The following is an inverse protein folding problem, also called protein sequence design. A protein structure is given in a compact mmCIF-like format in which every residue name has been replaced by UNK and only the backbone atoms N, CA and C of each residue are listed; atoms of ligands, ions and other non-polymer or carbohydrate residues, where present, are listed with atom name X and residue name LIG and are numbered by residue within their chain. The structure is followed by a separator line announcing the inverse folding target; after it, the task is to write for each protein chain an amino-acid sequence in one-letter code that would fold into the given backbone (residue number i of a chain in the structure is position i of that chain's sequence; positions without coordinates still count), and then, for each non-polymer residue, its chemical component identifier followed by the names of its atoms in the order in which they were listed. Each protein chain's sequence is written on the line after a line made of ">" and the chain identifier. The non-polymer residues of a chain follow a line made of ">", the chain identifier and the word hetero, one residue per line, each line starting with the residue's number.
data_IF_281304129381
#
_entry.id   IF_281304129381
#
_cell.length_a   1.000
_cell.length_b   1.000
_cell.length_c   1.000
_cell.angle_alpha   90.00
_cell.angle_beta   90.00
_cell.angle_gamma   90.00
#
_symmetry.space_group_name_H-M   'P 1'
#
loop_
_entity.id
_entity.type
_entity.pdbx_description
1 polymer ?
#
# COMPACT_ATOMS: atom_id res chain seq x y z
N UNK A 1 16.47 -22.47 -27.43
CA UNK A 1 16.09 -21.18 -27.58
C UNK A 1 16.51 -20.24 -26.54
N UNK A 2 16.79 -18.83 -26.73
CA UNK A 2 17.09 -17.95 -25.69
C UNK A 2 15.41 -17.74 -25.33
N UNK A 3 15.69 -17.92 -24.38
CA UNK A 3 14.30 -16.99 -23.28
C UNK A 3 13.57 -15.90 -24.26
N UNK A 4 13.91 -15.21 -25.08
CA UNK A 4 13.72 -13.86 -25.68
C UNK A 4 12.62 -14.40 -26.75
N UNK A 5 12.14 -15.79 -27.22
CA UNK A 5 11.86 -16.06 -28.40
C UNK A 5 10.36 -16.61 -28.02
N UNK A 6 10.11 -16.82 -26.90
CA UNK A 6 8.71 -16.76 -26.06
C UNK A 6 7.83 -15.77 -26.28
N UNK A 7 6.31 -16.10 -26.31
CA UNK A 7 5.36 -14.66 -26.11
C UNK A 7 5.75 -14.55 -24.58
N UNK A 8 4.96 -13.66 -23.78
CA UNK A 8 4.63 -13.31 -23.10
C UNK A 8 3.15 -13.92 -22.44
N UNK A 9 2.90 -14.18 -21.42
CA UNK A 9 1.49 -14.68 -20.69
C UNK A 9 0.58 -13.93 -20.37
N UNK A 10 -0.61 -13.71 -20.02
CA UNK A 10 -1.39 -12.81 -19.54
C UNK A 10 -1.34 -12.44 -18.51
N UNK A 11 -0.85 -13.00 -17.73
CA UNK A 11 -0.02 -12.99 -15.98
C UNK A 11 1.30 -12.20 -16.24
N UNK A 12 1.95 -12.00 -17.17
CA UNK A 12 3.29 -11.00 -17.17
C UNK A 12 2.61 -9.66 -17.79
N UNK A 13 2.11 -10.03 -18.53
CA UNK A 13 1.22 -8.72 -19.54
C UNK A 13 0.41 -7.94 -18.53
N UNK A 14 -0.29 -8.40 -17.48
CA UNK A 14 -0.68 -7.79 -16.73
C UNK A 14 0.17 -7.06 -15.41
N UNK A 15 0.90 -8.00 -14.69
CA UNK A 15 1.74 -7.69 -14.08
C UNK A 15 2.12 -6.38 -14.66
N UNK A 16 3.30 -6.57 -15.30
CA UNK A 16 3.78 -5.43 -16.37
C UNK A 16 2.84 -4.24 -16.25
N UNK A 17 1.97 -4.39 -16.83
CA UNK A 17 0.87 -3.32 -16.67
C UNK A 17 0.76 -2.13 -15.37
N UNK A 18 0.45 -3.01 -14.58
CA UNK A 18 0.00 -2.62 -12.99
C UNK A 18 1.55 -2.27 -12.48
N UNK A 19 2.84 -2.69 -12.54
CA UNK A 19 3.62 -2.37 -12.14
C UNK A 19 4.03 -0.97 -13.02
N UNK A 20 3.66 -0.70 -14.48
CA UNK A 20 4.20 0.54 -15.22
C UNK A 20 3.44 1.68 -14.63
N UNK A 21 1.98 1.12 -14.11
CA UNK A 21 1.23 2.01 -13.64
C UNK A 21 1.81 2.82 -12.06
N UNK A 22 1.66 2.18 -11.24
CA UNK A 22 2.27 2.32 -10.17
C UNK A 22 4.18 2.72 -10.21
N UNK A 23 5.03 2.13 -10.82
CA UNK A 23 5.88 3.45 -11.20
C UNK A 23 5.67 3.99 -11.21
N UNK A 24 5.17 4.77 -12.35
CA UNK A 24 5.30 5.93 -13.18
C UNK A 24 4.39 7.14 -12.55
N UNK A 25 3.53 6.34 -11.30
CA UNK A 25 2.86 7.29 -10.09
C UNK A 25 3.90 7.64 -9.26
N UNK A 26 4.44 6.69 -8.82
CA UNK A 26 5.48 7.14 -7.39
C UNK A 26 6.95 7.83 -7.69
N UNK A 27 7.28 8.16 -8.90
CA UNK A 27 8.41 8.83 -9.36
C UNK A 27 7.68 10.38 -9.53
N UNK A 28 6.16 10.74 -9.56
CA UNK A 28 5.74 12.17 -9.67
C UNK A 28 5.11 12.53 -8.41
N UNK A 29 4.74 11.12 -7.26
CA UNK A 29 4.94 11.91 -6.22
C UNK A 29 6.36 12.51 -5.08
N UNK A 30 7.42 11.34 -5.74
CA UNK A 30 8.59 11.36 -5.13
C UNK A 30 9.24 12.92 -5.11
N UNK A 31 9.17 13.83 -7.00
CA UNK A 31 9.71 14.71 -7.32
C UNK A 31 8.93 15.70 -6.13
N UNK A 32 7.52 15.94 -5.86
CA UNK A 32 7.98 16.86 -5.06
C UNK A 32 8.16 16.57 -3.51
N UNK A 33 8.09 15.37 -3.02
CA UNK A 33 9.19 15.21 -1.91
C UNK A 33 10.58 15.87 -1.63
N UNK A 34 10.97 15.20 -2.81
CA UNK A 34 12.23 15.79 -3.04
C UNK A 34 12.85 17.01 -3.15
N UNK A 35 11.72 17.62 -3.32
CA UNK A 35 11.74 19.53 -3.75
C UNK A 35 12.02 19.74 -2.43
N UNK A 36 11.01 19.28 -1.58
CA UNK A 36 11.00 19.63 0.22
C UNK A 36 11.76 19.01 1.09
N UNK A 37 12.25 17.63 0.51
CA UNK A 37 13.38 16.83 1.45
C UNK A 37 14.30 17.42 2.18
N UNK A 38 14.84 17.37 3.46
CA UNK A 38 16.04 18.22 3.60
C UNK A 38 17.14 17.10 3.45
N UNK A 39 18.27 16.79 3.72
CA UNK A 39 19.75 16.86 3.29
C UNK A 39 19.46 15.20 3.55
N UNK A 40 19.22 14.70 4.56
CA UNK A 40 19.35 13.16 5.35
C UNK A 40 18.21 12.48 4.56
N UNK A 41 17.20 12.98 4.33
CA UNK A 41 16.08 12.46 3.62
C UNK A 41 15.86 12.43 1.95
N UNK A 42 16.43 13.08 1.48
CA UNK A 42 16.54 13.41 0.39
C UNK A 42 17.41 12.37 -0.58
N UNK A 43 18.24 12.09 -0.39
CA UNK A 43 19.40 10.43 -0.68
C UNK A 43 18.25 9.76 -0.88
N UNK A 44 17.52 9.30 0.12
CA UNK A 44 16.69 7.69 0.17
C UNK A 44 15.66 7.92 -1.04
N UNK A 45 14.81 9.05 -1.28
CA UNK A 45 14.08 9.51 -2.11
C UNK A 45 14.53 9.14 -3.66
N UNK A 46 15.88 10.08 -3.54
CA UNK A 46 16.42 10.03 -4.81
C UNK A 46 16.91 9.03 -5.71
N UNK A 47 17.31 7.90 -4.50
CA UNK A 47 17.79 6.37 -4.52
C UNK A 47 16.23 5.86 -5.21
N UNK A 48 15.51 6.21 -4.89
CA UNK A 48 14.45 5.41 -4.84
C UNK A 48 13.50 5.87 -6.41
N UNK A 49 13.58 6.93 -6.43
CA UNK A 49 13.57 7.79 -7.93
C UNK A 49 14.02 6.97 -8.93
N UNK A 50 15.80 7.04 -8.69
CA UNK A 50 16.27 6.35 -10.08
C UNK A 50 16.18 4.94 -10.41
N UNK A 51 15.97 4.22 -9.67
CA UNK A 51 15.30 3.18 -9.30
C UNK A 51 14.34 3.12 -10.08
N UNK A 52 13.20 3.60 -9.79
CA UNK A 52 11.74 3.46 -10.47
C UNK A 52 12.05 4.03 -11.77
N UNK A 53 12.56 5.19 -12.36
CA UNK A 53 12.67 5.59 -13.21
C UNK A 53 13.31 4.70 -14.29
N UNK A 54 14.60 3.73 -14.14
CA UNK A 54 15.04 2.75 -14.80
C UNK A 54 14.12 1.51 -15.05
N UNK A 55 13.26 1.25 -13.86
CA UNK A 55 12.41 0.12 -14.11
C UNK A 55 11.12 0.34 -14.90
N UNK A 56 10.90 1.66 -15.23
CA UNK A 56 9.83 1.92 -16.17
C UNK A 56 10.16 2.00 -17.58
N UNK A 57 11.56 2.44 -18.20
CA UNK A 57 12.42 2.32 -19.00
C UNK A 57 12.75 0.70 -19.54
N UNK A 58 13.10 -0.30 -18.71
CA UNK A 58 13.01 -1.70 -18.70
C UNK A 58 11.38 -2.15 -19.21
N UNK A 59 10.34 -1.56 -18.70
CA UNK A 59 9.08 -2.03 -18.72
C UNK A 59 8.55 -1.44 -20.17
N UNK A 60 8.86 -0.56 -20.78
CA UNK A 60 8.66 -0.40 -21.60
C UNK A 60 9.50 -0.45 -22.96
N UNK A 61 10.51 -1.27 -22.49
CA UNK A 61 11.60 -2.18 -23.75
C UNK A 61 10.80 -3.53 -24.01
N UNK A 62 10.70 -3.86 -22.50
CA UNK A 62 9.70 -5.70 -22.95
C UNK A 62 8.46 -5.06 -23.31
N UNK A 63 7.39 -4.93 -23.04
CA UNK A 63 6.42 -4.42 -23.85
C UNK A 63 6.39 -3.59 -25.25
N UNK A 64 7.18 -3.23 -25.90
CA UNK A 64 7.36 -2.75 -26.92
C UNK A 64 7.74 -4.01 -28.23
N UNK A 65 8.76 -4.66 -27.13
CA UNK A 65 9.65 -6.54 -28.04
C UNK A 65 8.31 -6.84 -28.04
N UNK A 66 7.63 -6.87 -27.37
CA UNK A 66 6.05 -7.82 -27.25
C UNK A 66 5.06 -7.29 -28.23
N UNK A 67 5.30 -6.19 -28.81
CA UNK A 67 4.26 -5.22 -29.37
C UNK A 67 3.36 -4.49 -28.91
N UNK A 68 3.29 -4.67 -28.00
CA UNK A 68 2.21 -4.07 -26.84
C UNK A 68 2.46 -2.96 -26.48
N UNK A 69 1.02 -1.94 -26.74
CA UNK A 69 1.04 -0.39 -26.44
C UNK A 69 1.38 -0.14 -25.00
N UNK A 70 2.17 0.93 -24.59
CA UNK A 70 2.36 1.55 -23.09
C UNK A 70 1.20 2.02 -22.44
N UNK A 71 1.01 1.59 -21.16
CA UNK A 71 -0.28 1.99 -20.67
C UNK A 71 0.04 3.69 -20.62
N UNK A 72 -0.97 4.22 -20.27
CA UNK A 72 -0.28 5.65 -20.16
C UNK A 72 0.22 6.65 -19.25
N UNK A 73 -0.17 6.31 -17.96
CA UNK A 73 0.47 5.89 -16.82
C UNK A 73 0.25 7.25 -16.03
N UNK A 74 0.91 8.02 -15.46
CA UNK A 74 1.69 9.71 -14.69
C UNK A 74 2.30 10.06 -15.38
N UNK A 75 1.88 11.42 -15.89
CA UNK A 75 3.27 12.16 -16.56
C UNK A 75 3.54 13.16 -15.26
N UNK A 76 4.04 14.11 -16.59
CA UNK A 76 5.03 15.50 -14.84
C UNK A 76 3.61 16.49 -15.33
N UNK A 77 2.27 16.48 -16.00
CA UNK A 77 1.13 17.14 -15.77
C UNK A 77 0.43 16.51 -14.95
N UNK A 78 1.27 15.60 -13.70
CA UNK A 78 0.30 15.09 -13.10
C UNK A 78 0.66 15.53 -11.64
N UNK A 79 1.97 16.91 -11.50
CA UNK A 79 2.47 17.68 -10.44
C UNK A 79 2.54 18.45 -10.92
N UNK A 80 2.75 19.56 -9.18
CA UNK A 80 3.14 20.70 -9.71
C UNK A 80 3.86 20.76 -8.75
N UNK A 81 4.94 21.52 -9.85
CA UNK A 81 6.37 22.31 -9.24
C UNK A 81 5.93 23.01 -8.47
N UNK A 82 6.98 23.51 -7.85
CA UNK A 82 6.84 24.65 -6.72
C UNK A 82 5.58 24.65 -6.30
N UNK A 83 4.47 23.98 -5.43
CA UNK A 83 3.71 23.71 -4.84
C UNK A 83 4.15 23.80 -3.51
N UNK A 84 4.16 24.23 -2.09
CA UNK A 84 4.02 24.23 -1.24
C UNK A 84 3.73 22.38 -0.50
N UNK A 85 5.05 22.54 0.53
CA UNK A 85 4.68 21.06 1.25
C UNK A 85 3.77 21.12 1.25
N UNK A 86 3.19 19.44 1.18
CA UNK A 86 1.05 19.41 1.60
C UNK A 86 1.37 18.45 3.04
N UNK A 87 2.61 17.66 3.48
CA UNK A 87 2.70 17.15 4.68
C UNK A 87 4.35 17.73 5.29
N UNK A 88 4.01 17.45 6.95
CA UNK A 88 4.91 17.84 7.54
C UNK A 88 6.47 16.85 7.83
N UNK A 89 7.45 16.98 9.01
CA UNK A 89 8.44 16.22 9.36
C UNK A 89 8.32 14.77 9.20
N UNK A 90 9.09 14.58 8.58
CA UNK A 90 9.41 12.84 7.99
C UNK A 90 8.03 11.97 7.21
N UNK A 91 6.97 12.72 7.15
CA UNK A 91 6.04 12.28 6.30
C UNK A 91 6.59 11.74 4.76
N UNK A 92 7.38 12.47 3.66
CA UNK A 92 8.19 11.83 2.85
C UNK A 92 8.57 10.27 3.05
N UNK A 93 9.34 10.46 4.21
CA UNK A 93 10.12 9.02 4.72
C UNK A 93 9.06 7.60 4.98
N UNK A 94 8.03 8.19 5.76
CA UNK A 94 6.78 7.90 5.99
C UNK A 94 6.41 6.69 5.33
N UNK A 95 5.92 7.48 4.16
CA UNK A 95 5.21 6.90 2.83
C UNK A 95 5.99 6.40 1.75
N UNK A 96 7.29 6.51 1.92
CA UNK A 96 8.33 5.68 1.17
C UNK A 96 8.38 4.49 2.13
N UNK A 97 8.33 4.69 3.64
CA UNK A 97 8.07 3.17 4.30
C UNK A 97 7.04 2.20 4.02
N UNK A 98 5.71 3.12 4.12
CA UNK A 98 4.42 2.30 3.48
C UNK A 98 4.34 1.86 1.88
N UNK A 99 5.03 2.67 0.69
CA UNK A 99 5.16 2.45 -0.20
C UNK A 99 5.73 1.36 -0.58
N UNK A 100 6.97 1.25 -0.16
CA UNK A 100 7.76 -0.16 -0.19
C UNK A 100 7.34 -1.36 0.82
N UNK A 101 6.72 -1.47 1.68
CA UNK A 101 5.79 -2.37 1.92
C UNK A 101 4.76 -2.68 0.59
N UNK A 102 4.36 -1.93 0.08
CA UNK A 102 3.29 -2.45 -1.23
C UNK A 102 4.19 -3.05 -2.13
N UNK A 103 4.79 -2.40 -2.35
CA UNK A 103 5.90 -2.90 -3.86
C UNK A 103 6.33 -4.31 -3.41
N UNK A 104 7.04 -4.17 -2.23
CA UNK A 104 7.93 -5.72 -2.41
C UNK A 104 7.09 -7.09 -1.82
N UNK A 105 5.55 -6.63 -1.59
CA UNK A 105 4.84 -7.21 -1.69
C UNK A 105 3.99 -8.34 -2.66
N UNK A 106 3.64 -6.67 -4.03
CA UNK A 106 3.23 -7.05 -5.26
C UNK A 106 4.42 -7.52 -6.09
N UNK A 107 5.56 -7.06 -5.93
CA UNK A 107 6.46 -7.68 -6.86
C UNK A 107 6.98 -9.27 -6.48
N UNK A 108 6.81 -9.43 -5.15
CA UNK A 108 6.63 -10.44 -4.48
C UNK A 108 5.78 -11.90 -5.29
N UNK A 109 4.32 -11.07 -5.48
CA UNK A 109 3.20 -11.34 -5.88
C UNK A 109 3.41 -11.76 -7.50
N UNK A 110 3.63 -11.10 -8.03
CA UNK A 110 3.94 -10.77 -9.41
C UNK A 110 4.99 -12.16 -9.76
N UNK A 111 6.35 -11.91 -9.10
CA UNK A 111 7.32 -13.04 -8.68
C UNK A 111 6.92 -14.50 -8.98
N UNK A 112 5.93 -14.68 -8.19
CA UNK A 112 5.25 -16.01 -8.56
C UNK A 112 4.26 -16.27 -9.40
N UNK A 113 4.03 -15.56 -10.06
CA UNK A 113 3.04 -15.49 -11.36
C UNK A 113 3.78 -15.34 -12.67
N UNK A 114 4.97 -15.57 -12.92
CA UNK A 114 6.25 -15.00 -13.78
C UNK A 114 6.73 -16.22 -14.14
N UNK A 115 6.77 -16.81 -15.40
CA UNK A 115 7.49 -17.44 -16.15
C UNK A 115 8.51 -17.93 -16.89
N UNK A 116 8.61 -16.27 -17.57
CA UNK A 116 9.45 -16.00 -18.35
C UNK A 116 10.98 -15.61 -18.11
N UNK A 117 12.14 -15.88 -18.27
CA UNK A 117 13.00 -15.77 -17.01
C UNK A 117 13.36 -14.55 -16.93
N UNK A 118 13.62 -13.72 -17.75
CA UNK A 118 13.87 -12.28 -17.99
C UNK A 118 13.11 -10.99 -17.19
N UNK A 119 11.48 -11.51 -17.04
CA UNK A 119 10.04 -11.05 -16.76
C UNK A 119 10.74 -11.24 -15.24
N UNK A 120 10.80 -12.56 -14.71
CA UNK A 120 11.53 -12.90 -13.77
C UNK A 120 11.89 -13.08 -12.67
N UNK A 121 13.08 -12.48 -13.32
CA UNK A 121 14.64 -11.71 -13.08
C UNK A 121 14.02 -10.47 -12.70
N UNK A 122 13.38 -9.57 -13.43
CA UNK A 122 13.02 -8.44 -13.22
C UNK A 122 12.27 -8.06 -11.80
N UNK A 123 10.91 -8.91 -11.86
CA UNK A 123 10.15 -8.54 -10.61
C UNK A 123 10.97 -9.38 -9.29
N UNK A 124 12.18 -10.35 -9.64
CA UNK A 124 12.96 -10.30 -8.43
C UNK A 124 13.85 -9.24 -8.16
N UNK A 125 13.96 -8.43 -8.88
CA UNK A 125 15.24 -7.44 -9.01
C UNK A 125 14.14 -6.51 -8.29
N UNK A 126 13.23 -5.93 -8.36
CA UNK A 126 12.20 -5.18 -8.40
C UNK A 126 11.77 -5.48 -6.55
N UNK A 127 11.38 -6.70 -6.40
CA UNK A 127 11.10 -7.25 -4.29
C UNK A 127 12.32 -6.87 -4.18
N UNK A 128 13.69 -7.32 -4.37
CA UNK A 128 14.88 -6.95 -3.72
C UNK A 128 15.36 -5.71 -3.52
N UNK A 129 15.38 -4.62 -4.50
CA UNK A 129 15.19 -3.54 -4.26
C UNK A 129 14.05 -2.74 -3.27
N UNK A 130 12.62 -3.03 -3.34
CA UNK A 130 12.21 -2.64 -2.21
C UNK A 130 12.30 -2.83 -1.02
N UNK A 131 12.28 -3.79 -0.79
CA UNK A 131 13.02 -4.45 0.85
C UNK A 131 14.04 -3.73 0.91
N UNK A 132 15.07 -3.77 0.36
CA UNK A 132 16.65 -2.90 0.40
C UNK A 132 15.96 -1.52 1.02
N UNK A 133 15.03 -0.90 0.24
CA UNK A 133 14.95 0.64 0.39
C UNK A 133 13.82 0.61 1.92
N UNK A 134 12.83 -0.69 2.27
CA UNK A 134 12.23 -0.33 3.08
C UNK A 134 12.99 -0.58 4.36
N UNK A 135 14.05 -1.17 4.77
CA UNK A 135 14.74 -1.37 5.49
C UNK A 135 15.96 -0.13 5.70
N UNK A 136 15.94 0.46 5.13
CA UNK A 136 16.85 2.31 4.96
C UNK A 136 15.61 2.87 5.86
N UNK A 137 14.51 2.64 4.82
CA UNK A 137 13.55 3.80 5.34
C UNK A 137 13.12 3.28 6.97
N UNK A 138 13.08 2.07 7.59
CA UNK A 138 12.77 1.77 8.37
C UNK A 138 13.64 1.55 9.51
N UNK A 139 15.11 2.17 9.38
CA UNK A 139 16.79 2.91 10.13
C UNK A 139 16.31 4.14 10.61
N UNK A 140 16.20 4.88 9.62
CA UNK A 140 15.64 6.12 8.98
C UNK A 140 14.82 6.65 10.19
N UNK A 141 13.87 5.94 9.75
CA UNK A 141 12.35 6.62 11.10
C UNK A 141 12.94 5.75 12.56
N UNK A 142 13.63 4.83 12.72
CA UNK A 142 13.53 4.16 13.95
C UNK A 142 15.01 5.45 14.87
N UNK A 143 15.44 5.64 13.70
CA UNK A 143 16.76 6.66 14.43
C UNK A 143 16.23 8.28 14.80
N UNK A 144 15.52 8.61 14.07
CA UNK A 144 14.76 9.85 13.96
C UNK A 144 13.58 9.77 15.26
N UNK A 145 13.47 8.27 15.95
CA UNK A 145 12.25 7.78 16.54
C UNK A 145 10.81 8.24 16.48
N UNK A 146 10.90 8.34 15.39
CA UNK A 146 9.17 8.65 14.55
C UNK A 146 8.31 7.37 14.45
N UNK A 147 9.33 5.86 14.29
CA UNK A 147 8.53 4.64 14.55
C UNK A 147 8.77 4.22 15.39
N UNK A 148 6.67 3.71 15.70
CA UNK A 148 6.83 3.03 16.44
C UNK A 148 7.03 1.93 16.63
N UNK A 149 7.72 1.41 17.45
CA UNK A 149 7.94 -0.32 17.48
C UNK A 149 6.61 -0.98 18.28
N UNK A 150 6.35 -2.28 17.56
CA UNK A 150 5.54 -3.21 18.44
C UNK A 150 5.78 -3.45 19.60
N UNK A 151 4.81 -4.22 20.62
CA UNK A 151 5.29 -4.55 22.21
C UNK A 151 6.07 -5.34 22.79
N UNK A 152 7.02 -5.18 23.28
CA UNK A 152 7.76 -6.22 23.93
C UNK A 152 6.90 -6.96 24.51
N UNK A 153 7.43 -8.38 24.31
CA UNK A 153 7.12 -9.99 25.09
C UNK A 153 8.02 -10.91 25.89
N UNK A 154 7.84 -11.39 26.63
CA UNK A 154 8.98 -11.94 27.56
C UNK A 154 9.07 -13.32 26.48
N UNK A 155 10.18 -13.84 26.24
CA UNK A 155 10.82 -15.16 25.66
C UNK A 155 10.13 -16.50 26.20
N UNK A 156 9.96 -16.84 24.99
CA UNK A 156 9.51 -18.42 25.23
C UNK A 156 10.43 -19.31 25.79
N UNK A 157 10.84 -19.91 26.95
CA UNK A 157 11.38 -21.22 27.73
C UNK A 157 11.12 -22.42 27.28
N UNK A 158 9.68 -22.49 26.39
CA UNK A 158 9.30 -24.20 25.92
C UNK A 158 8.38 -23.80 24.90
N UNK A 159 8.10 -25.11 24.53
CA UNK A 159 6.84 -25.18 23.56
C UNK A 159 6.18 -25.27 24.02
N UNK A 160 4.29 -24.87 23.94
CA UNK A 160 3.39 -25.19 24.16
C UNK A 160 2.36 -25.81 23.36
N UNK A 161 1.67 -26.51 23.49
CA UNK A 161 0.15 -26.80 22.17
C UNK A 161 -0.82 -27.00 22.87
N UNK A 162 -1.82 -26.66 21.82
CA UNK A 162 -3.54 -25.46 22.46
C UNK A 162 -3.79 -27.18 22.60
N UNK A 163 -4.28 -27.55 24.07
CA UNK A 163 -5.31 -28.41 24.86
C UNK A 163 -6.74 -28.35 24.88
N UNK A 164 -7.15 -26.74 24.38
CA UNK A 164 -8.83 -26.44 24.84
C UNK A 164 -9.07 -25.44 23.49
N UNK A 165 -10.08 -26.10 22.87
CA UNK A 165 -10.58 -25.58 21.93
C UNK A 165 -11.10 -24.35 22.12
N UNK A 166 -11.36 -24.01 23.60
CA UNK A 166 -11.26 -21.79 24.08
C UNK A 166 -10.37 -21.42 23.62
N UNK A 167 -9.44 -21.88 23.53
CA UNK A 167 -8.29 -21.30 22.70
C UNK A 167 -8.53 -20.37 21.24
N UNK A 168 -10.03 -21.03 20.37
CA UNK A 168 -10.15 -20.35 19.33
C UNK A 168 -11.11 -19.84 19.73
N UNK A 169 -11.69 -19.80 21.18
CA UNK A 169 -12.59 -18.52 21.66
C UNK A 169 -12.93 -17.03 21.23
N UNK A 170 -13.72 -15.91 21.83
CA UNK A 170 -13.29 -14.35 21.73
C UNK A 170 -15.01 -14.08 21.92
N UNK A 171 -16.22 -14.73 21.38
CA UNK A 171 -17.38 -14.23 21.60
C UNK A 171 -17.89 -14.99 22.70
N UNK A 172 -17.78 -15.24 23.94
CA UNK A 172 -17.83 -15.55 25.25
C UNK A 172 -18.39 -13.96 26.41
N UNK A 173 -19.37 -13.21 26.03
CA UNK A 173 -19.39 -12.11 27.30
C UNK A 173 -18.74 -12.70 28.75
N UNK A 174 -19.04 -14.22 29.00
CA UNK A 174 -19.10 -14.44 30.49
C UNK A 174 -17.19 -15.13 30.58
N UNK A 175 -16.38 -15.71 29.90
CA UNK A 175 -15.22 -15.76 29.99
C UNK A 175 -14.08 -15.11 29.89
N UNK A 176 -12.98 -14.85 30.37
CA UNK A 176 -11.97 -13.98 29.74
C UNK A 176 -11.31 -14.46 28.72
N UNK A 177 -11.03 -13.96 27.92
CA UNK A 177 -10.38 -13.97 26.87
C UNK A 177 -9.02 -14.15 26.38
N UNK A 178 -8.53 -15.41 26.05
CA UNK A 178 -7.22 -15.57 26.23
C UNK A 178 -6.41 -14.18 25.02
N UNK A 179 -4.94 -13.81 26.43
CA UNK A 179 -4.42 -12.93 25.72
C UNK A 179 -3.90 -12.92 23.82
N UNK A 180 -3.45 -12.06 23.13
CA UNK A 180 -3.36 -12.01 22.03
C UNK A 180 -2.04 -12.84 21.57
N UNK A 181 -1.96 -13.51 20.68
CA UNK A 181 -0.66 -14.20 20.55
C UNK A 181 0.30 -13.15 19.87
N UNK A 182 1.51 -13.37 19.76
CA UNK A 182 2.27 -12.16 18.85
C UNK A 182 2.22 -12.59 17.34
N UNK A 183 1.70 -13.10 17.16
CA UNK A 183 1.26 -13.01 15.35
C UNK A 183 0.17 -12.00 15.03
N UNK A 184 -0.95 -12.63 16.11
CA UNK A 184 -1.73 -11.49 16.02
C UNK A 184 -1.75 -9.94 16.83
N UNK A 185 -0.83 -9.30 17.39
CA UNK A 185 -0.26 -8.55 17.62
C UNK A 185 0.63 -7.88 16.72
N UNK A 186 1.24 -8.60 16.00
CA UNK A 186 2.00 -8.24 14.96
C UNK A 186 1.08 -7.64 13.54
N UNK A 187 -0.10 -8.95 13.54
CA UNK A 187 -0.82 -8.19 12.71
C UNK A 187 -1.21 -7.28 12.20
N UNK A 188 -1.95 -6.72 13.68
CA UNK A 188 -2.65 -5.87 14.43
C UNK A 188 -2.01 -4.37 14.22
N UNK A 189 -0.75 -4.17 15.04
CA UNK A 189 0.01 -3.46 14.84
C UNK A 189 0.42 -3.13 13.43
N UNK A 190 0.96 -4.13 12.70
CA UNK A 190 0.90 -3.33 11.12
C UNK A 190 -0.63 -3.35 10.47
N UNK A 191 -1.62 -3.45 10.33
CA UNK A 191 -2.45 -3.24 10.29
C UNK A 191 -3.16 -1.27 10.67
N UNK A 192 -2.96 -1.17 12.10
CA UNK A 192 -2.76 0.25 12.35
C UNK A 192 -1.41 1.06 12.04
N UNK A 193 -0.41 0.79 11.61
CA UNK A 193 0.79 1.69 11.46
C UNK A 193 0.30 1.86 9.86
N UNK A 194 0.03 1.21 9.09
CA UNK A 194 -0.43 1.93 8.24
C UNK A 194 -1.58 2.53 7.57
N UNK A 195 -2.91 2.49 8.22
CA UNK A 195 -3.83 3.20 8.18
C UNK A 195 -3.45 4.35 8.94
N UNK A 196 -2.74 4.70 9.61
CA UNK A 196 -2.55 6.12 10.62
C UNK A 196 -1.19 6.63 9.44
N UNK A 197 -0.64 5.99 8.54
CA UNK A 197 0.17 6.50 7.38
C UNK A 197 -0.78 7.01 6.46
N UNK A 198 -1.84 6.01 6.09
CA UNK A 198 -2.66 6.25 5.15
C UNK A 198 -4.27 7.37 5.46
N UNK A 199 -4.12 7.51 6.49
CA UNK A 199 -5.08 8.82 7.11
C UNK A 199 -4.39 10.57 6.90
N UNK A 200 -3.67 10.36 7.32
CA UNK A 200 -2.30 11.22 7.34
C UNK A 200 -2.70 11.71 5.58
N UNK A 201 -2.22 10.86 4.77
CA UNK A 201 -2.05 10.85 3.04
C UNK A 201 -3.35 11.71 2.86
N UNK A 202 -5.05 10.91 3.21
CA UNK A 202 -6.17 11.14 2.83
C UNK A 202 -6.60 12.64 2.91
N UNK A 203 -5.89 13.37 4.67
CA UNK A 203 -6.34 14.46 5.70
C UNK A 203 -5.71 15.63 4.17
N UNK A 204 -4.23 15.40 3.75
CA UNK A 204 -3.73 16.31 3.28
C UNK A 204 -4.38 16.08 1.87
N UNK A 205 -4.67 15.04 1.18
CA UNK A 205 -5.33 14.81 -0.67
C UNK A 205 -6.97 15.76 -0.28
N UNK A 206 -7.30 15.27 1.16
CA UNK A 206 -8.71 15.96 0.82
C UNK A 206 -8.76 17.27 1.19
N UNK A 207 -7.55 17.77 1.35
CA UNK A 207 -7.26 19.28 1.82
C UNK A 207 -7.31 20.52 0.66
N UNK A 208 -6.59 19.30 -0.23
CA UNK A 208 -6.07 20.02 -1.37
C UNK A 208 -7.14 19.50 -2.91
N UNK A 209 -7.67 18.55 -3.06
CA UNK A 209 -8.13 17.89 -4.41
C UNK A 209 -9.66 19.50 -4.87
N UNK A 210 -9.28 19.24 -5.59
CA UNK A 210 -9.76 20.40 -6.75
C UNK A 210 -11.69 19.80 -7.05
N UNK A 211 -11.41 18.67 -7.52
CA UNK A 211 -13.07 17.83 -7.36
C UNK A 211 -13.37 17.56 -6.18
N UNK A 212 -15.17 18.06 -5.97
CA UNK A 212 -15.74 17.96 -4.48
C UNK A 212 -16.29 16.23 -4.32
N UNK A 213 -16.17 15.57 -5.18
CA UNK A 213 -17.17 14.08 -5.56
C UNK A 213 -15.39 13.79 -4.64
N UNK A 214 -14.39 13.89 -5.31
CA UNK A 214 -12.96 13.54 -5.09
C UNK A 214 -12.47 13.68 -3.76
N UNK A 215 -12.91 15.19 -3.13
CA UNK A 215 -12.92 15.37 -2.28
C UNK A 215 -13.51 14.76 -0.56
N UNK A 216 -14.77 14.40 -1.16
CA UNK A 216 -15.68 14.38 -0.22
C UNK A 216 -15.41 12.33 -0.13
N UNK A 217 -14.87 11.84 -1.34
CA UNK A 217 -14.58 10.83 -1.07
C UNK A 217 -13.17 10.72 -0.21
N UNK A 218 -12.05 11.26 -0.23
CA UNK A 218 -11.22 11.44 0.36
C UNK A 218 -11.26 11.69 1.75
N UNK A 219 -11.84 12.18 2.46
CA UNK A 219 -12.61 12.68 3.74
C UNK A 219 -13.36 10.97 4.17
N UNK A 220 -13.79 10.42 3.18
CA UNK A 220 -14.45 9.38 4.15
C UNK A 220 -13.46 8.14 4.10
N UNK A 221 -12.44 8.61 3.18
CA UNK A 221 -11.17 7.46 3.61
C UNK A 221 -10.35 7.19 4.81
N UNK A 222 -9.84 8.65 5.30
CA UNK A 222 -9.59 9.10 6.65
C UNK A 222 -10.32 8.98 7.35
N UNK A 223 -12.09 8.98 7.45
CA UNK A 223 -12.71 8.54 8.50
C UNK A 223 -12.60 6.80 8.55
N UNK A 224 -12.63 6.41 6.94
CA UNK A 224 -12.37 4.50 7.67
C UNK A 224 -11.23 4.20 8.11
N UNK A 225 -9.88 5.14 7.84
CA UNK A 225 -8.83 4.61 8.13
C UNK A 225 -8.99 4.86 9.74
N UNK A 226 -9.17 5.89 10.29
CA UNK A 226 -9.66 6.17 11.62
C UNK A 226 -10.44 5.16 12.11
N UNK A 227 -11.51 4.41 11.83
CA UNK A 227 -12.57 3.58 11.85
C UNK A 227 -11.50 2.20 12.35
N UNK A 228 -10.63 1.99 11.31
CA UNK A 228 -9.76 0.72 11.69
C UNK A 228 -8.75 0.77 12.77
N UNK A 229 -7.93 2.07 12.59
CA UNK A 229 -7.37 2.26 14.01
C UNK A 229 -7.71 1.47 15.03
N UNK A 230 -9.15 2.75 15.30
CA UNK A 230 -9.96 2.70 16.56
C UNK A 230 -10.04 1.12 17.38
N UNK A 231 -10.87 0.44 15.96
CA UNK A 231 -11.28 -0.94 16.00
C UNK A 231 -10.41 -2.16 15.82
N UNK A 232 -9.16 -2.11 15.54
CA UNK A 232 -8.16 -3.25 15.85
C UNK A 232 -7.20 -2.54 16.86
N UNK A 233 -7.16 -1.13 17.55
CA UNK A 233 -6.75 -1.03 18.42
C UNK A 233 -7.00 -1.31 20.12
N UNK A 234 -8.40 -1.25 19.83
CA UNK A 234 -9.63 -1.94 21.02
C UNK A 234 -8.79 -3.19 21.27
N UNK A 235 -8.32 -3.95 20.16
CA UNK A 235 -7.88 -5.69 20.71
C UNK A 235 -6.50 -5.40 21.62
N UNK A 236 -5.84 -4.71 21.20
CA UNK A 236 -4.32 -4.17 21.57
C UNK A 236 -4.66 -3.68 23.43
N UNK A 237 -5.64 -2.77 23.43
CA UNK A 237 -5.94 -2.47 24.76
C UNK A 237 -6.69 -3.80 25.71
N UNK A 238 -7.14 -4.71 25.16
CA UNK A 238 -7.75 -5.62 25.96
C UNK A 238 -6.67 -6.62 26.31
N UNK A 239 -5.06 -6.55 25.70
CA UNK A 239 -4.21 -6.97 25.93
C UNK A 239 -3.37 -6.35 27.07
N UNK A 240 -3.79 -4.84 27.19
CA UNK A 240 -2.74 -3.72 27.89
C UNK A 240 -1.59 -3.07 27.08
N UNK A 241 -2.06 -3.16 25.93
CA UNK A 241 -0.96 -2.92 25.36
C UNK A 241 -1.80 -1.62 24.38
N UNK A 242 -0.51 -0.31 24.54
CA UNK A 242 -1.17 0.74 23.53
C UNK A 242 -1.21 0.37 22.25
N UNK A 243 -2.18 0.92 21.38
CA UNK A 243 -1.98 1.40 19.95
C UNK A 243 -0.87 2.66 19.54
N UNK A 244 -0.26 2.13 18.44
CA UNK A 244 0.91 3.36 18.25
C UNK A 244 0.22 4.41 17.77
N UNK A 245 1.47 5.37 18.21
CA UNK A 245 1.00 6.88 17.82
C UNK A 245 2.24 7.72 17.64
N UNK A 246 2.36 8.06 16.33
CA UNK A 246 3.51 8.84 16.26
C UNK A 246 3.31 10.22 16.02
N UNK A 247 4.39 11.20 16.57
CA UNK A 247 3.70 12.39 16.25
C UNK A 247 4.67 13.14 15.28
N UNK A 248 4.84 12.42 14.31
CA UNK A 248 5.49 13.15 13.04
C UNK A 248 4.16 13.13 11.86
N UNK A 249 4.50 13.50 11.01
CA UNK A 249 3.84 13.61 9.17
C UNK A 249 2.72 13.66 9.28
N UNK A 250 2.10 14.93 9.75
CA UNK A 250 1.05 15.43 9.79
C UNK A 250 0.76 16.45 8.29
N UNK A 251 -0.54 16.32 7.90
CA UNK A 251 -0.60 17.66 6.72
C UNK A 251 -0.35 18.87 7.32
N UNK A 252 -0.16 19.88 6.07
CA UNK A 252 0.28 20.96 6.34
C UNK A 252 -0.76 22.11 6.11
N UNK A 253 -0.92 23.19 6.84
CA UNK A 253 -2.11 23.98 6.31
C UNK A 253 -2.20 24.50 4.85
N UNK A 254 -1.30 23.71 3.92
CA UNK A 254 -1.31 24.27 2.25
C UNK A 254 -2.24 23.72 1.62
N UNK A 255 -3.23 24.54 0.98
CA UNK A 255 -4.52 24.57 0.12
C UNK A 255 -3.76 24.60 -1.10
N UNK A 256 -2.95 24.26 -1.24
CA UNK A 256 -2.77 24.27 -3.32
C UNK A 256 -1.81 22.95 -2.98
N UNK A 257 -2.74 22.22 -4.42
CA UNK A 257 -2.66 20.94 -4.84
C UNK A 257 -1.00 20.51 -5.60
N UNK A 258 -0.62 20.23 -4.84
CA UNK A 258 1.02 19.49 -5.61
C UNK A 258 0.49 18.12 -6.45
N UNK A 259 -0.53 17.74 -6.45
CA UNK A 259 -0.86 16.60 -7.03
C UNK A 259 -2.17 16.97 -8.04
N UNK A 260 -2.19 15.67 -9.31
CA UNK A 260 -3.54 15.82 -9.91
C UNK A 260 -4.17 15.27 -8.87
N UNK A 261 -5.87 15.37 -9.47
CA UNK A 261 -6.54 14.42 -8.17
C UNK A 261 -6.83 13.05 -8.56
N UNK A 262 -6.23 13.20 -10.02
CA UNK A 262 -5.97 11.76 -10.79
C UNK A 262 -4.90 11.10 -9.92
N UNK A 263 -3.94 11.26 -9.73
CA UNK A 263 -2.79 10.86 -8.91
C UNK A 263 -3.45 10.56 -7.37
N UNK A 264 -3.75 11.39 -6.95
CA UNK A 264 -4.39 11.06 -5.61
C UNK A 264 -5.26 9.91 -5.58
N UNK A 265 -6.54 9.84 -6.56
CA UNK A 265 -7.42 8.79 -6.43
C UNK A 265 -6.49 7.61 -7.08
N UNK A 266 -5.76 7.13 -7.80
CA UNK A 266 -5.10 5.81 -8.00
C UNK A 266 -4.22 5.73 -6.75
N UNK A 267 -3.28 6.59 -6.13
CA UNK A 267 -2.43 5.90 -5.03
C UNK A 267 -3.42 5.62 -3.69
N UNK A 268 -4.43 6.71 -3.87
CA UNK A 268 -5.94 5.61 -2.93
C UNK A 268 -6.71 4.76 -3.01
N UNK A 269 -6.89 4.49 -4.39
CA UNK A 269 -7.43 3.01 -4.87
C UNK A 269 -6.45 1.57 -4.79
N UNK A 270 -4.99 2.27 -5.02
CA UNK A 270 -3.66 0.92 -4.93
C UNK A 270 -3.83 0.70 -3.04
N UNK A 271 -3.90 1.76 -2.15
CA UNK A 271 -3.76 1.68 -0.93
C UNK A 271 -4.98 0.74 -0.27
N UNK A 272 -5.64 0.80 -1.04
CA UNK A 272 -7.18 0.51 -0.58
C UNK A 272 -7.22 -1.60 -1.08
N UNK A 273 -6.77 -1.24 -1.90
CA UNK A 273 -6.59 -2.75 -2.57
C UNK A 273 -5.22 -3.54 -1.60
N UNK A 274 -4.59 -2.73 -1.31
CA UNK A 274 -4.14 -3.45 -0.41
C UNK A 274 -4.06 -3.53 1.31
N UNK A 275 -4.53 -2.33 1.67
CA UNK A 275 -5.38 -2.87 3.13
C UNK A 275 -6.50 -3.73 2.95
N UNK A 276 -7.04 -4.24 1.75
CA UNK A 276 -7.96 -4.97 1.94
C UNK A 276 -7.53 -6.11 2.19
N UNK A 277 -6.26 -6.43 1.12
CA UNK A 277 -5.20 -8.07 1.11
C UNK A 277 -5.00 -7.96 2.50
N UNK A 278 -4.01 -6.99 3.07
CA UNK A 278 -3.49 -7.29 4.36
C UNK A 278 -4.11 -7.17 5.30
N UNK A 279 -5.82 -6.85 5.53
CA UNK A 279 -6.80 -7.38 6.30
C UNK A 279 -6.96 -8.43 6.30
N UNK A 280 -7.36 -9.30 4.99
CA UNK A 280 -7.35 -10.62 4.82
C UNK A 280 -6.65 -11.45 5.24
N UNK A 281 -4.93 -11.52 5.36
CA UNK A 281 -4.11 -12.19 5.61
C UNK A 281 -4.38 -11.78 7.33
N UNK A 282 -3.99 -10.80 7.71
CA UNK A 282 -4.49 -10.72 9.24
C UNK A 282 -5.69 -11.85 9.70
N UNK A 283 -6.83 -11.65 9.27
CA UNK A 283 -7.94 -12.66 9.81
C UNK A 283 -7.89 -13.60 9.47
N UNK A 284 -6.89 -14.37 8.04
CA UNK A 284 -6.31 -15.81 8.36
C UNK A 284 -5.61 -16.20 8.90
N UNK A 285 -4.83 -15.55 9.67
CA UNK A 285 -3.54 -15.98 10.84
C UNK A 285 -3.82 -15.66 11.94
N UNK A 286 -5.02 -15.41 11.98
CA UNK A 286 -5.88 -14.86 13.48
C UNK A 286 -6.84 -16.26 13.99
N UNK A 287 -5.92 -16.50 15.46
CA UNK A 287 -6.98 -17.98 15.48
C UNK A 287 -8.13 -17.38 16.73
N UNK A 288 -8.54 -16.23 17.59
CA UNK A 288 -9.06 -15.74 18.49
C UNK A 288 -10.47 -15.28 17.78
N UNK A 289 -11.72 -15.81 17.74
CA UNK A 289 -12.63 -16.06 16.22
C UNK A 289 -13.42 -14.84 16.26
N UNK A 290 -13.14 -13.92 17.39
CA UNK A 290 -13.65 -12.62 17.44
C UNK A 290 -12.70 -11.30 16.49
N UNK A 291 -11.73 -11.83 16.80
CA UNK A 291 -10.59 -11.18 15.69
C UNK A 291 -10.93 -11.03 14.07
N UNK A 292 -10.90 -12.50 13.47
CA UNK A 292 -11.01 -12.69 11.87
C UNK A 292 -12.77 -11.97 11.76
N UNK A 293 -13.54 -12.24 12.55
CA UNK A 293 -15.16 -11.58 12.12
C UNK A 293 -14.75 -10.13 12.49
N UNK A 294 -14.38 -9.19 13.37
CA UNK A 294 -14.16 -7.88 13.15
C UNK A 294 -13.29 -8.07 11.65
N UNK A 295 -12.18 -8.26 11.72
CA UNK A 295 -11.78 -8.24 10.29
C UNK A 295 -12.74 -8.12 9.18
N UNK A 296 -13.49 -9.07 9.31
CA UNK A 296 -14.32 -9.10 8.33
C UNK A 296 -15.57 -8.60 8.05
N UNK A 297 -16.03 -7.66 9.10
CA UNK A 297 -16.71 -6.43 8.83
C UNK A 297 -16.15 -5.48 8.22
N UNK A 298 -14.87 -4.82 8.92
CA UNK A 298 -14.25 -4.21 8.12
C UNK A 298 -13.56 -4.20 6.77
N UNK A 299 -13.33 -5.46 6.19
CA UNK A 299 -13.24 -5.45 4.95
C UNK A 299 -14.62 -5.52 4.15
N UNK A 300 -15.78 -5.70 4.55
CA UNK A 300 -17.20 -4.94 4.01
C UNK A 300 -16.75 -3.51 3.48
N UNK A 301 -16.63 -2.61 4.33
CA UNK A 301 -16.35 -1.28 4.55
C UNK A 301 -15.05 -0.69 3.45
N UNK A 302 -13.93 -1.52 4.31
CA UNK A 302 -13.13 -1.07 2.37
C UNK A 302 -13.22 -1.25 1.09
N UNK A 303 -14.20 -3.03 0.72
CA UNK A 303 -14.65 -3.14 -0.28
C UNK A 303 -15.49 -2.12 -0.74
N UNK A 304 -16.63 -1.42 0.02
CA UNK A 304 -17.36 -0.56 -0.46
C UNK A 304 -16.53 0.79 -0.96
N UNK A 305 -15.97 1.02 -0.03
CA UNK A 305 -15.09 2.10 -0.19
C UNK A 305 -14.24 2.37 -1.42
N UNK A 306 -13.44 0.95 -1.76
CA UNK A 306 -13.05 0.83 -3.26
C UNK A 306 -13.77 0.83 -4.45
N UNK A 307 -15.06 0.22 -4.18
CA UNK A 307 -16.28 0.36 -4.94
C UNK A 307 -16.45 1.81 -5.45
N UNK A 308 -16.78 2.74 -4.56
CA UNK A 308 -17.28 4.02 -4.83
C UNK A 308 -15.93 4.87 -5.10
N UNK A 309 -14.27 4.35 -5.02
CA UNK A 309 -13.34 5.27 -5.71
C UNK A 309 -13.38 4.67 -7.15
N UNK A 310 -13.69 3.31 -7.36
CA UNK A 310 -13.49 2.99 -9.20
C UNK A 310 -14.29 3.56 -9.74
N UNK A 311 -15.93 3.87 -8.74
CA UNK A 311 -16.94 4.49 -9.87
C UNK A 311 -16.48 6.65 -10.19
N UNK A 312 -15.75 6.59 -9.40
CA UNK A 312 -15.03 8.20 -9.45
C UNK A 312 -13.88 8.09 -10.90
N UNK A 313 -13.13 7.31 -10.44
CA UNK A 313 -12.25 7.00 -11.54
C UNK A 313 -12.42 6.70 -12.51
N UNK A 314 -13.58 5.57 -12.88
CA UNK A 314 -14.45 5.30 -14.31
C UNK A 314 -14.77 7.03 -15.04
N UNK A 315 -16.14 7.39 -14.01
CA UNK A 315 -16.89 8.54 -14.51
C UNK A 315 -15.91 9.85 -14.88
N UNK A 316 -14.35 9.98 -14.38
CA UNK A 316 -13.25 10.79 -14.56
C UNK A 316 -12.48 10.63 -16.14
N UNK A 317 -12.40 8.98 -16.38
CA UNK A 317 -11.89 8.58 -17.70
C UNK A 317 -10.52 8.25 -17.02
N UNK A 318 -10.41 7.87 -15.72
CA UNK A 318 -9.21 8.26 -14.72
C UNK A 318 -8.64 6.50 -14.86
N UNK A 319 -9.44 5.73 -15.25
CA UNK A 319 -9.22 4.07 -15.00
C UNK A 319 -8.32 3.56 -16.27
N UNK A 320 -7.46 3.15 -16.19
CA UNK A 320 -7.01 2.80 -17.63
C UNK A 320 -7.36 1.23 -17.37
N UNK A 321 -7.98 0.64 -18.89
CA UNK A 321 -8.60 -0.78 -18.54
C UNK A 321 -6.86 -1.21 -18.73
N UNK A 322 -6.90 -2.48 -18.32
CA UNK A 322 -5.90 -3.69 -18.18
C UNK A 322 -6.17 -4.45 -19.52
N UNK A 323 -5.33 -4.72 -20.21
CA UNK A 323 -5.26 -5.46 -21.38
C UNK A 323 -6.03 -7.06 -21.11
N UNK A 324 -7.31 -7.50 -22.08
CA UNK A 324 -8.11 -8.17 -21.97
C UNK A 324 -8.23 -9.65 -22.47
N UNK A 325 -8.46 -10.70 -22.35
CA UNK A 325 -8.62 -12.20 -23.14
C UNK A 325 -9.46 -11.97 -24.60
N UNK A 326 -9.56 -11.95 -25.38
CA UNK A 326 -10.13 -12.37 -26.32
C UNK A 326 -11.95 -12.37 -26.47
N UNK A 327 -12.87 -11.62 -26.18
CA UNK A 327 -14.31 -11.76 -26.38
C UNK A 327 -14.77 -12.40 -27.19
N UNK A 328 -14.50 -13.84 -27.15
CA UNK A 328 -15.04 -14.81 -28.11
C UNK A 328 -16.72 -14.73 -28.54
N UNK A 329 -17.34 -14.59 -27.69
CA UNK A 329 -18.37 -14.14 -27.80
C UNK A 329 -19.14 -12.88 -28.64
N UNK A 330 -18.11 -12.03 -28.78
CA UNK A 330 -18.24 -10.19 -29.51
C UNK A 330 -17.98 -10.91 -30.73
N UNK A 331 -16.92 -11.73 -30.52
CA UNK A 331 -15.94 -12.10 -32.42
C UNK A 331 -16.68 -13.04 -32.97
N UNK A 332 -17.86 -13.32 -32.26
CA UNK A 332 -18.57 -14.66 -33.42
C UNK A 332 -19.53 -14.26 -34.07
N UNK A 333 -20.22 -13.16 -33.50
CA UNK A 333 -21.63 -12.06 -33.72
C UNK A 333 -21.58 -12.12 -35.04
#
# INVERSE_FOLDING_TARGET
>A
MTSSSVPITSAELANLWLAYQEKTMIIRILEHFIEHAGDTEKPLLQAHYHDSAKAIEQMKDILQKEGAVLPLGFTENDVNKGAPKLYDFLFDIMYLHMMTKVEMSLYALFTGMTYRKDIEDFFIGLTAESQAMNSRCTQHLLEKGVLVRPAYVSMPKEVHFVEDKKYMGGFNLFNEKRSLNTIEVSLIHHAIETNLVGMQLMIGFAQVANDQEVKDYLAKGMKLSKKIEIELGEFLRESFIEPPATHAGKATASTVAPFSDKIMMYNTSLLTSFGLGSNALGGAFSLRMDLPAKMTLLSKDIFAFAKDGGKILIKNGWMEEPPQVEDRTHLTK
#
